data_IF_103212828325
#
_entry.id   IF_103212828325
#
_cell.length_a   1.000
_cell.length_b   1.000
_cell.length_c   1.000
_cell.angle_alpha   90.00
_cell.angle_beta   90.00
_cell.angle_gamma   90.00
#
_symmetry.space_group_name_H-M   'P 1'
#
loop_
_entity.id
_entity.type
_entity.pdbx_description
1 polymer ?
#
# COMPACT_ATOMS: atom_id res chain seq x y z
N UNK A 1 31.01 -22.98 -38.22
CA UNK A 1 31.56 -22.02 -37.48
C UNK A 1 29.67 -21.29 -37.60
N UNK A 2 29.03 -21.64 -36.77
CA UNK A 2 28.00 -21.03 -36.00
C UNK A 2 27.71 -19.57 -35.55
N UNK A 3 28.25 -18.11 -35.75
CA UNK A 3 28.21 -17.38 -35.51
C UNK A 3 26.30 -17.26 -34.89
N UNK A 4 26.67 -17.63 -33.01
CA UNK A 4 25.04 -17.16 -32.34
C UNK A 4 25.13 -15.59 -32.49
N UNK A 5 24.06 -14.55 -33.32
CA UNK A 5 23.56 -13.05 -33.01
C UNK A 5 23.49 -13.38 -31.77
N UNK A 6 24.16 -12.64 -30.83
CA UNK A 6 23.46 -11.89 -29.23
C UNK A 6 22.59 -11.17 -29.45
N UNK A 7 21.32 -11.85 -29.01
CA UNK A 7 19.73 -10.77 -29.15
C UNK A 7 20.24 -9.79 -28.09
N UNK A 8 20.77 -8.58 -28.38
CA UNK A 8 20.98 -7.41 -27.93
C UNK A 8 19.07 -7.12 -26.89
N UNK A 9 18.98 -7.84 -25.90
CA UNK A 9 17.85 -7.89 -25.12
C UNK A 9 18.79 -5.88 -24.31
N UNK A 10 18.06 -4.95 -24.96
CA UNK A 10 18.03 -3.84 -24.53
C UNK A 10 16.73 -4.04 -23.86
N UNK A 11 16.61 -4.48 -22.95
CA UNK A 11 15.06 -4.03 -21.69
C UNK A 11 15.52 -2.60 -21.58
N UNK A 12 15.00 -1.52 -21.72
CA UNK A 12 15.13 -0.66 -21.14
C UNK A 12 14.37 -0.66 -19.69
N UNK A 13 15.30 -0.52 -18.79
CA UNK A 13 15.33 -0.66 -18.06
C UNK A 13 14.35 1.20 -17.32
N UNK A 14 13.55 1.11 -17.20
CA UNK A 14 12.60 2.20 -16.53
C UNK A 14 13.59 2.85 -15.32
N UNK A 15 13.90 3.68 -15.11
CA UNK A 15 14.95 4.62 -14.02
C UNK A 15 13.93 4.47 -13.17
N UNK A 16 14.00 4.22 -11.75
CA UNK A 16 13.19 4.63 -10.36
C UNK A 16 12.80 5.79 -10.12
N UNK A 17 11.44 6.11 -10.21
CA UNK A 17 10.88 7.39 -9.92
C UNK A 17 11.54 8.13 -8.75
N UNK A 18 12.10 9.38 -9.00
CA UNK A 18 12.76 9.59 -7.92
C UNK A 18 11.51 10.54 -6.87
N UNK A 19 11.50 10.31 -5.76
CA UNK A 19 11.01 11.01 -4.13
C UNK A 19 11.07 12.45 -5.03
N UNK A 20 10.04 13.01 -5.84
CA UNK A 20 10.11 14.36 -5.52
C UNK A 20 8.79 14.85 -4.94
N UNK A 21 8.80 15.71 -4.10
CA UNK A 21 7.66 16.18 -3.16
C UNK A 21 7.14 17.47 -3.78
N UNK A 22 7.49 17.94 -4.22
CA UNK A 22 6.68 19.19 -5.37
C UNK A 22 5.57 19.32 -5.37
N UNK A 23 4.68 17.74 -5.48
CA UNK A 23 3.41 17.91 -5.56
C UNK A 23 2.66 18.45 -4.54
N UNK A 24 3.01 18.39 -3.59
CA UNK A 24 2.84 18.45 -2.00
C UNK A 24 2.62 20.22 -1.84
N UNK A 25 3.83 20.81 -2.47
CA UNK A 25 3.48 22.02 -2.20
C UNK A 25 2.56 23.12 -3.66
N UNK A 26 1.67 22.33 -4.39
CA UNK A 26 0.59 22.59 -5.65
C UNK A 26 -0.66 23.03 -5.26
N UNK A 27 -0.77 22.79 -3.46
CA UNK A 27 -1.98 22.80 -2.73
C UNK A 27 -1.86 23.72 -1.52
N UNK A 28 -1.50 24.85 -1.76
CA UNK A 28 -1.14 25.21 -0.20
C UNK A 28 -2.24 25.41 0.69
N UNK A 29 -3.24 25.16 0.59
CA UNK A 29 -4.53 25.57 1.57
C UNK A 29 -4.92 24.14 2.06
N UNK A 30 -4.80 23.11 1.55
CA UNK A 30 -5.93 21.69 2.02
C UNK A 30 -6.06 21.18 3.49
N UNK A 31 -5.17 22.51 4.73
CA UNK A 31 -5.21 22.14 6.33
C UNK A 31 -5.21 23.14 6.76
N UNK A 32 -6.13 24.27 6.45
CA UNK A 32 -6.50 25.54 6.88
C UNK A 32 -7.58 25.32 7.87
N UNK A 33 -8.83 24.13 7.57
CA UNK A 33 -9.61 24.21 8.10
C UNK A 33 -9.72 22.83 9.38
N UNK A 34 -10.73 22.70 10.38
CA UNK A 34 -10.78 21.95 11.29
C UNK A 34 -10.86 20.57 10.76
N UNK A 35 -11.45 20.42 10.05
CA UNK A 35 -12.48 19.03 8.98
C UNK A 35 -11.00 18.51 8.63
N UNK A 36 -10.46 18.96 8.27
CA UNK A 36 -9.41 18.63 6.87
C UNK A 36 -8.29 18.01 8.54
N UNK A 37 -8.23 19.17 9.70
CA UNK A 37 -7.40 18.22 10.42
C UNK A 37 -7.93 17.18 11.62
N UNK A 38 -9.17 16.97 11.72
CA UNK A 38 -9.51 16.33 12.13
C UNK A 38 -9.67 14.98 11.43
N UNK A 39 -9.57 14.69 10.39
CA UNK A 39 -9.71 13.94 9.32
C UNK A 39 -8.04 12.81 9.12
N UNK A 40 -6.92 14.22 9.17
CA UNK A 40 -6.33 13.63 9.33
C UNK A 40 -5.59 13.08 10.81
N UNK A 41 -5.91 13.93 11.79
CA UNK A 41 -5.52 12.75 13.19
C UNK A 41 -6.14 11.69 13.34
N UNK A 42 -7.13 11.45 12.65
CA UNK A 42 -8.35 10.10 12.63
C UNK A 42 -7.03 9.18 11.81
N UNK A 43 -6.35 9.41 10.44
CA UNK A 43 -5.21 8.65 9.48
C UNK A 43 -3.49 8.40 10.46
N UNK A 44 -3.19 9.45 11.25
CA UNK A 44 -2.59 9.05 11.88
C UNK A 44 -2.45 8.54 13.18
N UNK A 45 -3.52 8.63 13.35
CA UNK A 45 -3.91 7.87 14.98
C UNK A 45 -3.94 5.87 14.08
N UNK A 46 -4.36 5.80 13.04
CA UNK A 46 -4.72 4.52 12.51
C UNK A 46 -3.94 3.95 12.10
N UNK A 47 -3.46 4.45 10.72
CA UNK A 47 -2.13 4.16 9.83
C UNK A 47 -0.66 4.22 10.16
N UNK A 48 -0.59 5.06 10.99
CA UNK A 48 0.69 5.50 11.79
C UNK A 48 0.99 4.64 13.35
N UNK A 49 0.08 5.36 14.17
CA UNK A 49 0.50 4.95 15.94
C UNK A 49 0.30 3.18 16.02
N UNK A 50 -1.42 3.37 15.28
CA UNK A 50 -1.87 1.86 15.46
C UNK A 50 -1.66 0.99 14.24
N UNK A 51 -0.77 1.04 13.30
CA UNK A 51 -0.69 0.57 12.10
C UNK A 51 -0.42 -1.02 12.08
N UNK A 52 -1.12 -2.04 11.33
CA UNK A 52 -1.32 -3.39 11.41
C UNK A 52 0.04 -3.95 10.55
N UNK A 53 1.12 -2.93 10.06
CA UNK A 53 2.42 -3.38 9.39
C UNK A 53 2.72 -3.82 10.58
N UNK A 54 3.69 -5.56 9.87
CA UNK A 54 4.56 -6.06 10.85
C UNK A 54 5.99 -5.33 11.57
N UNK A 55 5.81 -5.58 12.90
CA UNK A 55 6.83 -4.67 13.75
C UNK A 55 7.31 -3.23 13.24
N UNK A 56 6.01 -2.67 13.03
CA UNK A 56 6.16 -1.08 12.55
C UNK A 56 5.73 -0.32 13.37
N UNK A 57 4.95 -0.93 14.80
CA UNK A 57 4.79 -0.39 15.99
C UNK A 57 4.25 -0.75 16.99
N UNK A 58 4.51 -0.36 18.30
CA UNK A 58 4.65 -1.78 19.64
C UNK A 58 3.25 -1.58 20.06
N UNK A 59 2.42 -0.76 19.43
CA UNK A 59 0.96 -1.06 20.09
C UNK A 59 -0.14 -1.96 19.14
N UNK A 60 0.54 -2.67 18.00
CA UNK A 60 0.10 -4.09 17.43
C UNK A 60 1.26 -5.13 17.34
N UNK A 61 0.41 -6.08 17.37
CA UNK A 61 0.92 -7.26 16.84
C UNK A 61 0.84 -7.58 15.24
N UNK A 62 0.34 -6.56 14.85
CA UNK A 62 0.12 -6.68 13.31
C UNK A 62 -1.05 -7.51 12.56
N UNK A 63 -1.19 -7.31 11.44
CA UNK A 63 -2.06 -7.79 10.94
C UNK A 63 -2.67 -9.72 10.72
N UNK A 64 -1.49 -10.40 10.89
CA UNK A 64 -1.53 -11.88 11.20
C UNK A 64 -2.19 -11.96 12.58
N UNK A 65 -1.93 -11.21 13.33
CA UNK A 65 -2.60 -11.72 14.72
C UNK A 65 -3.53 -10.47 15.06
N UNK A 66 -3.43 -9.52 14.75
CA UNK A 66 -4.45 -8.52 15.15
C UNK A 66 -6.31 -8.36 14.46
N UNK A 67 -5.94 -8.94 13.50
CA UNK A 67 -6.72 -9.30 12.30
C UNK A 67 -7.10 -10.66 12.28
N UNK A 68 -6.83 -11.15 12.72
CA UNK A 68 -6.56 -12.79 13.03
C UNK A 68 -6.69 -13.24 10.73
N UNK A 69 -5.50 -12.99 10.10
CA UNK A 69 -5.39 -12.85 8.86
C UNK A 69 -4.19 -14.41 8.82
N UNK A 70 -4.53 -15.43 9.49
CA UNK A 70 -3.52 -16.86 9.47
C UNK A 70 -3.39 -17.23 8.20
N UNK A 71 -4.46 -17.04 7.34
CA UNK A 71 -4.59 -18.04 6.26
C UNK A 71 -4.30 -17.22 4.34
N UNK A 72 -4.23 -17.40 3.29
CA UNK A 72 -3.80 -17.40 2.47
C UNK A 72 -5.09 -16.67 1.95
N UNK A 73 -6.38 -17.61 2.30
CA UNK A 73 -8.12 -17.28 2.13
C UNK A 73 -8.41 -16.13 2.73
N UNK A 74 -7.90 -16.32 3.74
CA UNK A 74 -7.86 -14.75 4.71
C UNK A 74 -7.48 -13.47 4.24
N UNK A 75 -6.23 -13.81 3.23
CA UNK A 75 -5.60 -12.57 3.15
C UNK A 75 -5.96 -11.76 2.16
N UNK A 76 -6.53 -13.05 0.91
CA UNK A 76 -6.96 -12.35 0.08
C UNK A 76 -8.32 -11.64 0.16
N UNK A 77 -9.32 -11.99 1.09
CA UNK A 77 -10.35 -11.60 1.29
C UNK A 77 -10.54 -10.57 2.23
N UNK A 78 -9.39 -9.63 3.00
CA UNK A 78 -8.89 -9.01 3.79
C UNK A 78 -8.85 -8.06 2.27
N UNK A 79 -7.96 -8.18 1.31
CA UNK A 79 -7.54 -7.12 0.20
C UNK A 79 -8.82 -7.03 -0.33
N UNK A 80 -9.62 -7.82 -0.81
CA UNK A 80 -10.81 -7.90 -1.25
C UNK A 80 -11.70 -6.98 -0.74
N UNK A 81 -11.90 -7.16 0.28
CA UNK A 81 -12.60 -5.88 1.59
C UNK A 81 -11.97 -4.73 1.75
N UNK A 82 -10.67 -4.29 1.10
CA UNK A 82 -10.22 -3.18 1.25
C UNK A 82 -10.34 -2.54 -0.16
N UNK A 83 -11.11 -3.04 -1.13
CA UNK A 83 -11.40 -3.14 -2.26
C UNK A 83 -10.15 -3.22 -3.29
N UNK A 84 -8.83 -3.11 -2.99
CA UNK A 84 -8.11 -3.82 -4.20
C UNK A 84 -8.38 -4.59 -5.11
N UNK A 85 -7.99 -4.20 -6.60
CA UNK A 85 -8.49 -4.49 -8.24
C UNK A 85 -10.12 -4.55 -8.13
N UNK A 86 -10.68 -3.98 -7.23
CA UNK A 86 -12.28 -3.85 -7.67
C UNK A 86 -12.74 -2.03 -7.92
N UNK A 87 -12.33 -1.27 -6.97
CA UNK A 87 -12.72 -0.31 -6.82
C UNK A 87 -11.19 0.93 -7.05
N UNK A 88 -10.41 0.37 -6.76
CA UNK A 88 -8.63 0.68 -6.42
C UNK A 88 -7.82 0.07 -7.06
N UNK A 89 -7.63 0.90 -8.66
CA UNK A 89 -7.16 0.50 -9.51
C UNK A 89 -5.36 -0.17 -9.15
N UNK A 90 -5.24 -1.10 -9.07
CA UNK A 90 -3.72 -1.73 -8.01
C UNK A 90 -2.74 -2.19 -8.90
N UNK A 91 -1.34 -1.42 -8.78
CA UNK A 91 -0.27 -2.74 -9.85
C UNK A 91 0.68 -3.03 -8.11
N UNK A 92 0.98 -3.92 -8.06
CA UNK A 92 1.79 -4.61 -7.36
C UNK A 92 3.23 -4.85 -8.26
N UNK A 93 4.58 -3.97 -7.99
CA UNK A 93 5.68 -4.69 -7.97
C UNK A 93 6.76 -5.01 -7.03
N UNK A 94 7.76 -5.25 -7.46
CA UNK A 94 8.64 -5.85 -6.87
C UNK A 94 9.64 -5.64 -6.63
N UNK A 95 10.13 -4.63 -7.62
CA UNK A 95 10.96 -3.25 -7.40
C UNK A 95 11.09 -1.77 -7.42
N UNK A 96 11.47 -0.71 -7.26
CA UNK A 96 11.04 0.50 -8.30
C UNK A 96 11.07 0.83 -9.21
N UNK A 97 11.73 -0.28 -10.04
CA UNK A 97 11.84 0.09 -11.80
C UNK A 97 10.60 -0.65 -12.19
N UNK A 98 10.16 -1.83 -11.54
CA UNK A 98 8.75 -2.07 -12.32
C UNK A 98 7.55 -0.77 -11.54
N UNK A 99 8.09 -0.56 -10.40
CA UNK A 99 7.00 0.55 -10.10
C UNK A 99 6.62 1.86 -11.39
N UNK A 100 8.28 2.08 -11.56
CA UNK A 100 8.24 3.56 -12.59
C UNK A 100 7.64 2.60 -13.90
N UNK A 101 7.95 1.25 -14.32
CA UNK A 101 7.38 1.29 -15.42
C UNK A 101 5.75 1.16 -15.32
N UNK A 102 5.00 0.84 -14.37
CA UNK A 102 3.63 0.26 -14.23
C UNK A 102 3.18 2.15 -14.27
N UNK A 103 4.09 3.19 -13.32
CA UNK A 103 3.31 4.27 -13.42
C UNK A 103 3.66 4.72 -14.75
N UNK A 104 4.42 4.81 -15.28
CA UNK A 104 4.69 5.48 -16.81
C UNK A 104 3.31 4.84 -17.19
N UNK A 105 3.18 3.67 -17.50
CA UNK A 105 2.12 2.86 -18.19
C UNK A 105 0.96 3.53 -18.04
N UNK A 106 0.42 3.76 -16.77
CA UNK A 106 -0.19 4.71 -16.39
C UNK A 106 -0.33 6.01 -16.43
N UNK A 107 0.64 6.65 -16.73
CA UNK A 107 0.51 7.59 -17.06
C UNK A 107 0.78 8.41 -15.75
N UNK A 108 0.66 8.31 -14.36
CA UNK A 108 0.97 8.50 -12.90
C UNK A 108 2.59 8.40 -12.58
N UNK A 109 3.02 8.81 -13.28
CA UNK A 109 4.93 8.93 -13.56
C UNK A 109 5.31 10.26 -12.73
N UNK A 110 4.41 11.61 -13.64
CA UNK A 110 5.20 12.61 -13.11
C UNK A 110 4.21 12.98 -11.97
N UNK A 111 4.16 14.57 -11.31
CA UNK A 111 3.71 15.26 -9.74
C UNK A 111 2.02 15.16 -10.71
N UNK A 112 1.31 15.01 -11.70
CA UNK A 112 0.24 15.21 -12.01
C UNK A 112 -0.83 14.38 -11.87
N UNK A 113 0.21 13.36 -11.59
CA UNK A 113 -0.60 12.09 -10.94
C UNK A 113 -2.02 12.43 -9.81
N UNK A 114 -1.81 13.92 -9.21
CA UNK A 114 -2.98 14.16 -8.31
C UNK A 114 -4.22 14.64 -9.03
N UNK A 115 -4.15 15.09 -10.35
CA UNK A 115 -5.03 15.27 -11.17
C UNK A 115 -5.60 14.18 -11.59
N UNK A 116 -5.29 13.29 -11.21
CA UNK A 116 -6.56 11.77 -11.69
C UNK A 116 -7.84 11.79 -11.46
N UNK A 117 -8.72 11.31 -12.23
CA UNK A 117 -10.13 11.13 -11.43
C UNK A 117 -10.54 9.83 -11.27
N UNK A 118 -9.31 8.83 -11.25
CA UNK A 118 -9.89 7.54 -10.47
C UNK A 118 -8.74 7.22 -9.40
N UNK A 119 -9.38 6.43 -8.37
CA UNK A 119 -8.78 5.72 -7.44
C UNK A 119 -7.50 4.40 -7.87
N UNK A 120 -6.53 4.82 -7.62
CA UNK A 120 -5.25 3.83 -7.48
C UNK A 120 -3.96 3.79 -6.60
N UNK A 121 -3.17 2.72 -6.74
CA UNK A 121 -2.59 2.42 -6.37
C UNK A 121 -1.24 1.65 -6.59
N UNK A 122 -0.06 2.54 -6.55
CA UNK A 122 1.07 1.45 -7.14
C UNK A 122 2.32 1.22 -5.76
N UNK A 123 2.10 -0.25 -5.85
CA UNK A 123 2.81 -0.46 -4.55
C UNK A 123 4.07 -1.67 -4.97
N UNK A 124 5.26 -1.23 -4.21
CA UNK A 124 6.38 -2.43 -4.16
C UNK A 124 5.79 -3.01 -3.02
N UNK A 125 5.96 -4.46 -3.37
CA UNK A 125 5.83 -5.46 -2.20
C UNK A 125 7.03 -5.56 -0.93
N UNK A 126 6.53 -5.44 0.40
CA UNK A 126 7.38 -6.08 1.51
C UNK A 126 7.97 -6.90 1.15
N UNK A 127 9.35 -6.79 1.65
CA UNK A 127 10.47 -7.80 2.01
C UNK A 127 11.12 -8.23 3.05
N UNK A 128 10.37 -7.27 4.05
CA UNK A 128 11.03 -7.25 5.53
C UNK A 128 10.94 -8.86 6.12
N UNK A 129 12.31 -8.75 6.46
CA UNK A 129 12.99 -9.76 7.09
C UNK A 129 12.26 -10.58 7.88
N UNK A 130 11.52 -9.64 9.10
CA UNK A 130 10.53 -10.18 10.33
C UNK A 130 9.23 -10.65 10.05
N UNK A 131 8.45 -9.96 8.42
CA UNK A 131 7.66 -10.23 7.63
C UNK A 131 7.42 -11.68 7.00
N UNK A 132 8.71 -11.99 6.35
CA UNK A 132 8.84 -13.34 6.21
C UNK A 132 9.29 -14.05 7.12
N UNK A 133 9.79 -14.35 8.12
CA UNK A 133 9.64 -14.75 9.36
C UNK A 133 8.53 -15.20 9.74
N UNK A 134 7.67 -14.16 10.06
CA UNK A 134 5.67 -14.57 10.52
C UNK A 134 5.70 -15.33 9.47
N UNK A 135 5.62 -14.87 8.35
CA UNK A 135 4.54 -15.40 7.11
C UNK A 135 4.99 -17.38 6.89
N UNK A 136 6.35 -17.32 7.33
CA UNK A 136 7.09 -19.00 7.19
C UNK A 136 6.95 -19.78 8.52
N UNK A 137 6.29 -18.99 9.69
CA UNK A 137 5.93 -19.31 10.65
C UNK A 137 4.55 -19.88 10.47
N UNK A 138 3.71 -19.48 9.71
CA UNK A 138 2.11 -19.72 9.39
C UNK A 138 1.78 -21.67 9.21
N UNK A 139 0.63 -21.85 9.82
CA UNK A 139 0.87 -23.67 9.65
C UNK A 139 0.50 -24.29 8.22
N UNK A 140 -0.09 -23.38 7.98
CA UNK A 140 0.02 -23.53 6.16
C UNK A 140 1.19 -23.67 5.48
N UNK A 141 2.12 -22.92 5.56
CA UNK A 141 3.38 -23.21 5.62
C UNK A 141 4.80 -23.52 6.25
N UNK A 142 4.38 -24.66 7.09
CA UNK A 142 5.14 -24.97 7.61
C UNK A 142 5.28 -26.49 6.94
N UNK A 143 6.55 -27.02 7.06
CA UNK A 143 6.87 -28.71 6.31
C UNK A 143 5.95 -29.63 6.76
N UNK A 144 5.68 -30.29 5.99
CA UNK A 144 4.25 -31.59 5.95
C UNK A 144 2.69 -30.92 5.84
N UNK A 145 2.89 -29.42 5.18
CA UNK A 145 1.55 -28.71 5.13
C UNK A 145 0.86 -29.08 4.00
N UNK A 146 0.02 -29.68 4.09
CA UNK A 146 -0.83 -30.04 2.98
C UNK A 146 -1.42 -29.09 1.60
N UNK A 147 -0.81 -29.71 0.32
CA UNK A 147 -0.68 -28.51 -0.56
C UNK A 147 -2.23 -28.04 -1.09
N UNK A 148 -2.34 -27.05 -1.28
CA UNK A 148 -3.85 -26.47 -1.27
C UNK A 148 -3.36 -26.28 -2.98
N UNK A 149 -4.77 -26.45 -3.96
CA UNK A 149 -4.83 -25.90 -5.29
C UNK A 149 -6.17 -25.35 -5.34
N UNK A 150 -5.96 -24.84 -6.82
CA UNK A 150 -7.10 -23.77 -7.43
C UNK A 150 -7.34 -22.76 -6.27
N UNK A 151 -8.41 -22.14 -6.13
CA UNK A 151 -8.04 -20.85 -5.12
C UNK A 151 -7.85 -20.51 -3.93
N UNK A 152 -7.87 -22.05 -3.08
CA UNK A 152 -7.45 -22.17 -1.88
C UNK A 152 -5.83 -22.21 -1.70
N UNK A 153 -4.99 -21.79 -3.08
CA UNK A 153 -4.11 -22.36 -2.98
C UNK A 153 -2.72 -21.26 -2.34
N UNK A 154 -2.02 -21.50 -1.04
CA UNK A 154 -0.91 -21.10 -0.80
C UNK A 154 -0.51 -20.37 -1.14
N UNK A 155 -0.54 -19.21 -0.99
CA UNK A 155 0.08 -18.03 -1.70
C UNK A 155 0.83 -16.94 -0.72
N UNK A 156 2.34 -16.93 -0.15
CA UNK A 156 3.24 -16.02 0.28
C UNK A 156 3.24 -14.29 0.12
N UNK A 157 3.03 -14.61 -1.22
CA UNK A 157 2.46 -12.84 -1.77
C UNK A 157 1.47 -12.02 -1.18
N UNK A 158 0.20 -12.80 -1.13
CA UNK A 158 -0.85 -12.40 -0.22
C UNK A 158 -0.65 -11.06 0.88
N UNK A 159 0.39 -11.95 1.51
CA UNK A 159 0.62 -11.43 2.56
C UNK A 159 1.77 -10.24 2.66
N UNK A 160 2.79 -10.79 1.90
CA UNK A 160 3.52 -9.08 1.62
C UNK A 160 2.74 -8.06 0.89
N UNK A 161 1.68 -8.20 0.15
CA UNK A 161 0.77 -7.19 -0.33
C UNK A 161 -0.03 -6.40 0.80
N UNK A 162 -0.32 -7.32 1.93
CA UNK A 162 -1.02 -6.51 2.84
C UNK A 162 -0.39 -5.87 3.80
N UNK A 163 1.37 -6.39 3.83
CA UNK A 163 1.74 -6.11 5.25
C UNK A 163 2.69 -4.40 3.94
N UNK A 164 2.86 -4.28 2.94
CA UNK A 164 3.30 -3.44 1.96
C UNK A 164 2.27 -2.02 2.02
N UNK A 165 0.36 -2.66 1.77
CA UNK A 165 -0.31 -1.65 2.22
C UNK A 165 -0.34 -0.35 3.32
N UNK A 166 0.02 -1.57 4.43
CA UNK A 166 0.05 -0.49 5.59
C UNK A 166 0.95 0.20 5.90
N UNK A 167 2.54 -0.26 5.80
CA UNK A 167 3.71 0.02 6.09
C UNK A 167 3.84 0.92 4.96
N UNK A 168 3.44 1.30 3.78
CA UNK A 168 3.68 2.58 2.55
C UNK A 168 2.10 3.82 3.45
N UNK A 169 1.19 3.02 3.36
CA UNK A 169 0.26 4.22 3.73
C UNK A 169 1.03 4.76 5.42
N UNK A 170 1.75 3.57 6.18
CA UNK A 170 2.14 4.43 7.38
C UNK A 170 3.71 5.42 7.04
N UNK A 171 4.24 5.07 6.30
CA UNK A 171 5.62 5.60 6.24
C UNK A 171 5.32 7.09 5.10
N UNK A 172 3.91 7.21 4.14
CA UNK A 172 3.79 8.12 3.48
C UNK A 172 3.09 9.34 5.22
N UNK A 173 2.23 9.10 5.36
CA UNK A 173 1.72 9.37 6.46
C UNK A 173 2.77 10.21 7.58
N UNK A 174 3.89 9.18 7.96
CA UNK A 174 4.43 9.65 8.91
C UNK A 174 5.74 10.79 8.36
N UNK A 175 5.76 10.39 7.37
CA UNK A 175 6.83 11.24 6.54
C UNK A 175 6.34 12.55 6.15
N UNK A 176 5.34 12.84 5.91
CA UNK A 176 4.39 13.92 5.72
C UNK A 176 4.48 13.81 4.37
N UNK A 177 4.53 12.80 3.39
CA UNK A 177 4.50 12.55 1.75
C UNK A 177 3.06 12.45 1.60
N UNK A 178 1.72 13.24 2.07
CA UNK A 178 0.59 13.08 1.66
C UNK A 178 0.04 14.78 1.09
N UNK A 179 -1.11 14.31 0.93
CA UNK A 179 -1.60 15.86 -0.21
C UNK A 179 -3.20 15.44 -0.23
N UNK A 180 -4.17 16.13 0.80
CA UNK A 180 -5.29 16.26 0.92
C UNK A 180 -5.65 17.10 -0.76
N UNK A 181 -6.55 16.67 -1.55
CA UNK A 181 -7.08 17.37 -2.61
C UNK A 181 -8.66 17.62 -2.49
N UNK A 182 -9.28 18.77 -2.72
CA UNK A 182 -10.80 18.77 -3.17
C UNK A 182 -10.48 18.75 -4.47
N UNK A 183 -11.03 18.12 -5.19
CA UNK A 183 -11.57 18.18 -6.36
C UNK A 183 -12.51 18.95 -7.19
N UNK A 184 -13.06 19.60 -8.08
CA UNK A 184 -13.68 20.42 -8.89
C UNK A 184 -15.19 19.99 -8.77
N UNK A 185 -15.47 18.78 -8.58
CA UNK A 185 -17.00 18.10 -8.30
C UNK A 185 -17.10 17.87 -7.10
N UNK A 186 -16.03 18.31 -5.80
CA UNK A 186 -16.48 18.12 -4.21
C UNK A 186 -16.04 17.24 -3.83
N UNK A 187 -15.62 16.47 -4.78
CA UNK A 187 -15.09 15.07 -4.30
C UNK A 187 -13.38 15.51 -3.47
N UNK A 188 -13.10 14.12 -2.34
CA UNK A 188 -12.17 15.11 -1.54
C UNK A 188 -11.29 13.64 -1.76
N UNK A 189 -10.12 13.93 -2.41
CA UNK A 189 -8.81 12.29 -2.19
C UNK A 189 -7.69 12.91 -1.80
N UNK A 190 -6.86 11.70 -1.24
CA UNK A 190 -5.28 11.64 -0.71
C UNK A 190 -4.50 10.99 -1.83
N UNK A 191 -3.04 12.11 -2.27
CA UNK A 191 -2.49 11.42 -2.52
C UNK A 191 -1.29 11.21 -1.55
N UNK A 192 -0.69 9.85 -1.75
CA UNK A 192 0.00 9.39 -0.97
C UNK A 192 1.33 9.12 -1.63
N UNK A 193 2.53 9.10 -0.98
CA UNK A 193 3.63 8.76 -1.68
C UNK A 193 4.44 8.04 -0.80
N UNK A 194 5.79 7.20 -0.70
CA UNK A 194 6.20 6.37 0.15
C UNK A 194 7.59 6.04 -0.59
N UNK A 195 9.05 6.31 -0.43
CA UNK A 195 9.98 6.18 -0.62
C UNK A 195 10.70 5.66 0.04
N UNK A 196 12.27 4.66 -0.46
CA UNK A 196 12.77 4.13 -0.11
C UNK A 196 14.28 4.77 0.77
N UNK A 197 15.08 4.74 1.48
CA UNK A 197 16.50 5.13 2.28
C UNK A 197 17.32 5.92 0.46
N UNK A 198 17.11 5.28 -0.31
CA UNK A 198 17.35 5.80 -1.77
C UNK A 198 17.09 7.39 -2.08
N UNK A 199 15.64 7.42 -1.96
CA UNK A 199 15.04 8.24 -2.42
C UNK A 199 14.30 7.77 -3.26
N UNK A 200 13.55 6.30 -3.94
CA UNK A 200 13.33 5.82 -5.09
C UNK A 200 12.09 5.44 -4.79
N UNK A 201 11.24 6.36 -5.25
CA UNK A 201 9.69 5.74 -5.31
C UNK A 201 9.17 4.39 -4.81
N UNK A 202 8.59 3.93 -3.83
CA UNK A 202 8.42 2.37 -3.50
C UNK A 202 6.77 2.33 -3.25
N UNK A 203 6.33 3.09 -3.22
CA UNK A 203 4.66 3.37 -3.41
C UNK A 203 3.96 4.95 -3.92
N UNK A 204 3.01 5.17 -5.10
CA UNK A 204 2.43 6.17 -4.91
C UNK A 204 0.73 5.42 -5.33
N UNK A 205 -0.09 6.29 -4.44
CA UNK A 205 -1.75 6.61 -3.96
C UNK A 205 -2.43 7.67 -4.23
N UNK A 206 -3.02 7.35 -4.94
CA UNK A 206 -4.37 8.26 -5.06
C UNK A 206 -6.04 7.75 -4.50
N UNK A 207 -6.09 8.01 -3.68
CA UNK A 207 -7.38 7.31 -2.99
C UNK A 207 -8.25 8.34 -2.58
N UNK A 208 -9.55 8.08 -2.50
CA UNK A 208 -10.85 9.43 -2.18
C UNK A 208 -11.02 8.72 -0.34
N UNK A 209 -10.72 10.04 -0.38
CA UNK A 209 -11.38 10.08 1.39
C UNK A 209 -12.28 9.24 2.12
N UNK A 210 -13.18 8.94 0.91
CA UNK A 210 -14.45 7.46 1.41
C UNK A 210 -13.68 6.43 1.59
N UNK A 211 -12.95 5.91 0.78
CA UNK A 211 -11.95 4.50 0.33
C UNK A 211 -11.20 4.89 1.90
N UNK A 212 -10.61 5.62 2.02
CA UNK A 212 -10.27 5.50 3.33
C UNK A 212 -10.28 5.81 4.63
N UNK A 213 -11.64 6.56 4.83
CA UNK A 213 -12.57 5.72 5.91
C UNK A 213 -12.79 4.86 5.92
N UNK A 214 -13.49 4.18 4.73
CA UNK A 214 -14.15 2.90 4.53
C UNK A 214 -12.97 1.50 5.29
N UNK A 215 -11.52 2.07 4.65
CA UNK A 215 -10.51 1.23 5.38
C UNK A 215 -10.41 1.40 6.51
N UNK A 216 -10.66 2.54 7.73
CA UNK A 216 -10.55 2.78 8.46
C UNK A 216 -11.59 2.06 9.75
N UNK A 217 -12.36 2.24 9.12
CA UNK A 217 -13.49 1.43 9.66
C UNK A 217 -13.66 0.13 9.82
N UNK A 218 -13.28 -0.37 8.62
CA UNK A 218 -12.90 -2.00 8.68
C UNK A 218 -11.67 -2.55 9.57
N UNK A 219 -10.84 -1.57 9.58
CA UNK A 219 -9.98 -1.99 11.03
C UNK A 219 -10.32 -1.69 12.16
N UNK A 220 -11.09 -0.94 12.50
CA UNK A 220 -11.65 -0.70 13.66
C UNK A 220 -12.61 -1.58 14.08
N UNK A 221 -13.59 -2.23 13.36
CA UNK A 221 -14.45 -3.53 13.53
C UNK A 221 -13.45 -4.49 13.74
N UNK A 222 -12.85 -4.84 12.97
CA UNK A 222 -11.71 -6.19 13.32
C UNK A 222 -10.77 -6.09 14.85
N UNK A 223 -10.22 -5.06 15.16
CA UNK A 223 -9.58 -4.37 16.23
C UNK A 223 -10.15 -4.80 17.31
N UNK A 224 -9.58 -5.57 18.14
CA UNK A 224 -10.40 -6.39 19.68
C UNK A 224 -10.31 -4.48 20.72
N UNK A 225 -9.19 -3.62 20.34
CA UNK A 225 -9.15 -2.45 20.74
C UNK A 225 -10.49 -1.92 21.07
N UNK A 226 -11.00 -2.04 19.96
CA UNK A 226 -12.08 -0.71 19.77
C UNK A 226 -13.57 -1.94 19.68
N UNK A 227 -13.50 -3.02 19.99
CA UNK A 227 -15.09 -3.62 20.27
C UNK A 227 -15.23 -3.69 21.53
N UNK A 228 -14.78 -3.14 22.21
CA UNK A 228 -15.14 -3.13 23.78
C UNK A 228 -16.08 -1.60 24.03
N UNK A 229 -16.00 -0.41 23.39
CA UNK A 229 -16.50 0.44 23.02
C UNK A 229 -17.75 1.11 22.02
N UNK A 230 -18.35 0.36 21.59
CA UNK A 230 -19.08 0.27 20.24
C UNK A 230 -20.76 -0.26 21.13
#
# INVERSE_FOLDING_TARGET
>A
MSQKKKANNNKCAHPPLKNDASWIKQVHESYKDDVSKKKLRIYLQRFVSESEAIDATRQTNGFITDLNIYTTVQANAFLEQMCFDSAVKTRWAYTPNDLAKAAHEAGSDSSDFIKRDYEFALICLSTAACLNKRIAGLSEFKPGAKTKTGRRKQNKSSFRRLDAVFRHLRNALAHGQYLRVVKPDGSVWWALQDANGKGNVTARMLLKEDTLDAWVNLLSLRDKRYRDKS
#
